data_IF_266572800239
#
_entry.id   IF_266572800239
#
_cell.length_a   1.000
_cell.length_b   1.000
_cell.length_c   1.000
_cell.angle_alpha   90.00
_cell.angle_beta   90.00
_cell.angle_gamma   90.00
#
_symmetry.space_group_name_H-M   'P 1'
#
loop_
_entity.id
_entity.type
_entity.pdbx_description
1 polymer ?
#
# COMPACT_ATOMS: atom_id res chain seq x y z
N UNK A 1 -2.51 -8.07 8.29
CA UNK A 1 -2.81 -9.32 9.18
C UNK A 1 -2.36 -9.22 10.13
N UNK A 2 -2.42 -9.05 11.35
CA UNK A 2 -1.79 -9.86 12.49
C UNK A 2 -1.14 -11.05 12.30
N UNK A 3 -0.20 -11.94 12.21
CA UNK A 3 0.44 -12.83 12.28
C UNK A 3 -0.02 -13.58 13.38
N UNK A 4 -1.12 -14.02 13.63
CA UNK A 4 -1.62 -15.07 14.98
C UNK A 4 -0.47 -15.97 14.59
N UNK A 5 0.46 -16.15 14.57
CA UNK A 5 1.59 -17.31 15.30
C UNK A 5 0.54 -18.39 15.78
N UNK A 6 0.42 -19.95 15.51
CA UNK A 6 -0.20 -20.96 16.06
C UNK A 6 0.41 -21.34 17.44
N UNK A 7 0.67 -20.11 18.09
CA UNK A 7 1.25 -20.19 19.50
C UNK A 7 0.13 -19.18 20.21
N UNK A 8 -0.57 -18.28 19.63
CA UNK A 8 -1.44 -17.36 21.03
C UNK A 8 -0.65 -16.42 21.59
N UNK A 9 0.39 -16.49 21.53
CA UNK A 9 1.39 -15.25 21.86
C UNK A 9 0.98 -13.83 21.26
N UNK A 10 1.23 -12.54 22.11
CA UNK A 10 0.75 -11.63 21.66
C UNK A 10 2.17 -11.20 21.05
N UNK A 11 2.33 -9.95 19.79
CA UNK A 11 3.24 -9.87 19.33
C UNK A 11 4.15 -9.02 20.01
N UNK A 12 3.48 -8.50 20.77
CA UNK A 12 4.26 -7.11 22.01
C UNK A 12 5.86 -7.66 23.02
N UNK A 13 5.33 -8.91 23.20
CA UNK A 13 5.73 -9.70 24.54
C UNK A 13 7.96 -9.55 23.84
N UNK A 14 8.52 -9.74 24.78
CA UNK A 14 10.15 -9.40 24.55
C UNK A 14 9.97 -11.29 24.66
N UNK A 15 10.26 -11.56 23.00
CA UNK A 15 10.87 -13.37 22.99
C UNK A 15 11.75 -13.33 22.07
N UNK A 16 12.41 -14.53 21.76
CA UNK A 16 12.92 -15.35 21.24
C UNK A 16 12.39 -16.37 20.98
N UNK A 17 12.51 -16.64 19.43
CA UNK A 17 11.37 -17.71 18.96
C UNK A 17 11.76 -18.25 17.90
N UNK A 18 11.95 -19.59 17.68
CA UNK A 18 12.64 -20.11 16.07
C UNK A 18 11.38 -20.74 15.43
N UNK A 19 11.20 -20.36 13.93
CA UNK A 19 9.47 -21.24 13.47
C UNK A 19 11.09 -22.13 12.11
N UNK A 20 10.10 -23.19 11.97
CA UNK A 20 10.83 -24.32 11.71
C UNK A 20 9.41 -25.21 10.40
N UNK A 21 9.75 -24.97 9.18
CA UNK A 21 8.69 -25.88 8.56
C UNK A 21 9.42 -25.95 7.08
N UNK A 22 8.53 -26.76 6.47
CA UNK A 22 9.18 -26.96 4.81
C UNK A 22 8.44 -25.74 4.18
N UNK A 23 9.24 -25.65 3.08
CA UNK A 23 8.62 -24.46 2.32
C UNK A 23 9.29 -25.05 0.60
N UNK A 24 8.13 -24.70 -0.52
CA UNK A 24 8.67 -25.38 -1.36
C UNK A 24 8.51 -23.85 -2.77
N UNK A 25 9.95 -23.47 -3.33
CA UNK A 25 10.04 -22.93 -4.12
C UNK A 25 10.44 -23.10 -5.52
N UNK A 26 9.58 -22.86 -6.36
CA UNK A 26 10.07 -23.54 -8.03
C UNK A 26 9.43 -25.14 -7.60
N UNK A 27 10.35 -25.76 -8.14
CA UNK A 27 11.05 -26.97 -7.87
C UNK A 27 11.84 -27.78 -7.05
N UNK A 28 12.41 -26.99 -6.02
CA UNK A 28 13.23 -26.88 -4.84
C UNK A 28 12.32 -27.12 -3.62
N UNK A 29 12.83 -27.73 -2.80
CA UNK A 29 12.08 -27.79 -1.42
C UNK A 29 12.78 -27.59 -0.21
N UNK A 30 13.09 -26.37 0.64
CA UNK A 30 13.45 -25.79 1.58
C UNK A 30 12.98 -26.54 3.10
N UNK A 31 14.01 -26.45 3.73
CA UNK A 31 13.97 -26.53 5.40
C UNK A 31 14.17 -24.97 5.62
N UNK A 32 12.99 -24.25 6.11
CA UNK A 32 12.70 -22.98 6.71
C UNK A 32 13.47 -22.76 8.20
N UNK A 33 14.28 -22.06 8.04
CA UNK A 33 14.85 -22.18 9.94
C UNK A 33 14.83 -20.66 9.78
N UNK A 34 13.92 -20.05 10.79
CA UNK A 34 13.66 -18.75 10.92
C UNK A 34 14.14 -18.48 12.48
N UNK A 35 15.07 -17.54 13.09
CA UNK A 35 15.04 -17.15 14.73
C UNK A 35 14.34 -15.99 14.19
N UNK A 36 13.54 -15.64 15.29
CA UNK A 36 13.38 -14.31 15.39
C UNK A 36 13.23 -13.79 17.26
N UNK A 37 13.57 -12.63 17.16
CA UNK A 37 13.70 -11.80 18.20
C UNK A 37 12.90 -10.50 18.08
N UNK A 38 11.85 -10.50 18.99
CA UNK A 38 10.91 -9.23 19.47
C UNK A 38 11.39 -8.86 20.87
N UNK A 39 11.50 -7.17 20.73
CA UNK A 39 12.05 -6.68 22.14
C UNK A 39 11.01 -5.24 21.99
N UNK A 40 10.48 -5.22 23.08
CA UNK A 40 9.30 -3.73 23.16
C UNK A 40 9.91 -3.15 24.44
N UNK A 41 9.75 -1.92 24.71
CA UNK A 41 10.37 -1.51 25.67
C UNK A 41 9.80 -0.08 25.62
N UNK A 42 9.25 0.70 27.09
CA UNK A 42 9.09 2.20 27.34
C UNK A 42 10.50 2.76 26.83
N UNK A 43 10.00 3.58 26.00
CA UNK A 43 11.48 5.28 26.29
C UNK A 43 10.98 6.16 25.74
N UNK A 44 11.78 7.23 27.13
CA UNK A 44 10.51 8.70 27.15
C UNK A 44 9.35 8.62 26.99
N UNK A 45 8.98 8.13 27.40
CA UNK A 45 7.32 7.76 28.25
C UNK A 45 6.56 7.44 27.00
N UNK A 46 7.00 6.62 25.80
CA UNK A 46 6.83 5.87 24.34
C UNK A 46 7.25 4.45 24.72
N UNK A 47 6.47 4.24 23.49
CA UNK A 47 6.60 2.25 22.94
C UNK A 47 7.50 2.45 22.18
N UNK A 48 8.64 1.76 22.27
CA UNK A 48 9.73 1.36 21.50
C UNK A 48 9.38 -0.27 21.15
N UNK A 49 9.08 -0.63 19.75
CA UNK A 49 8.67 -1.91 20.17
C UNK A 49 9.81 -2.40 18.40
N UNK A 50 10.70 -3.31 18.67
CA UNK A 50 12.10 -4.27 17.41
C UNK A 50 11.43 -5.54 17.26
N UNK A 51 11.74 -6.09 15.86
CA UNK A 51 11.62 -6.88 15.78
C UNK A 51 12.16 -7.64 14.46
N UNK A 52 13.42 -8.32 14.80
CA UNK A 52 13.96 -9.36 13.49
C UNK A 52 14.05 -10.29 13.45
N UNK A 53 14.05 -10.83 12.50
CA UNK A 53 13.96 -12.28 12.09
C UNK A 53 14.78 -12.79 10.85
N UNK A 54 15.98 -13.79 10.90
CA UNK A 54 16.34 -13.82 9.81
C UNK A 54 16.00 -15.22 9.04
N UNK A 55 15.53 -15.07 8.32
CA UNK A 55 15.01 -16.48 7.27
C UNK A 55 16.39 -17.06 6.59
N UNK A 56 16.96 -18.65 7.00
CA UNK A 56 17.17 -19.38 6.83
C UNK A 56 17.05 -20.32 6.04
N UNK A 57 17.18 -20.32 4.71
CA UNK A 57 16.14 -21.46 3.43
C UNK A 57 17.71 -22.55 3.21
N UNK A 58 17.54 -24.19 3.69
CA UNK A 58 18.45 -24.98 3.79
C UNK A 58 17.71 -25.55 2.14
N UNK A 59 18.30 -26.45 1.38
CA UNK A 59 17.80 -27.03 0.41
C UNK A 59 17.95 -28.56 1.00
N UNK A 60 17.16 -29.40 0.94
CA UNK A 60 16.79 -30.43 0.93
C UNK A 60 16.38 -31.51 -0.14
N UNK A 61 15.44 -31.08 -0.71
CA UNK A 61 15.02 -31.90 -1.82
C UNK A 61 14.77 -31.00 -3.53
N UNK A 62 15.81 -31.15 -4.43
CA UNK A 62 15.73 -30.76 -5.82
C UNK A 62 14.27 -31.25 -6.78
N UNK A 63 13.91 -31.10 -6.87
CA UNK A 63 12.44 -32.24 -8.25
C UNK A 63 13.04 -31.92 -9.90
N UNK A 64 13.86 -30.93 -9.99
CA UNK A 64 14.46 -30.80 -11.29
C UNK A 64 14.95 -32.35 -12.17
N UNK A 65 14.80 -32.24 -13.55
CA UNK A 65 15.27 -33.61 -14.09
C UNK A 65 16.57 -33.37 -14.30
N UNK A 66 17.49 -32.75 -13.74
CA UNK A 66 18.94 -32.61 -13.30
C UNK A 66 19.44 -32.39 -12.28
N UNK A 67 18.46 -31.72 -11.48
CA UNK A 67 18.71 -31.71 -9.86
C UNK A 67 18.74 -32.64 -8.76
N UNK A 68 19.74 -33.43 -8.62
CA UNK A 68 20.26 -34.27 -8.04
C UNK A 68 20.81 -33.68 -6.98
N UNK A 69 20.14 -33.86 -5.56
CA UNK A 69 20.46 -33.23 -3.91
C UNK A 69 22.16 -33.07 -3.91
N UNK A 70 22.44 -32.45 -5.25
CA UNK A 70 23.61 -31.92 -5.34
C UNK A 70 23.98 -30.49 -4.49
N UNK A 71 22.93 -29.95 -4.23
CA UNK A 71 23.11 -28.91 -3.02
C UNK A 71 22.62 -29.05 -1.68
N UNK A 72 21.73 -30.33 -1.32
CA UNK A 72 21.19 -30.70 0.04
C UNK A 72 21.90 -30.22 0.98
N UNK A 73 21.44 -29.84 2.02
CA UNK A 73 22.10 -28.74 3.08
C UNK A 73 22.85 -27.57 2.89
N UNK A 74 22.73 -27.19 1.58
CA UNK A 74 23.29 -25.55 1.44
C UNK A 74 22.52 -24.50 1.91
N UNK A 75 22.15 -23.23 2.16
CA UNK A 75 21.67 -22.27 2.30
C UNK A 75 21.60 -21.98 1.05
N UNK A 76 20.21 -21.09 0.77
CA UNK A 76 19.78 -20.61 -0.57
C UNK A 76 20.48 -19.33 -0.83
N UNK A 77 21.29 -18.93 -1.97
CA UNK A 77 22.52 -17.84 -1.78
C UNK A 77 21.67 -17.05 -2.14
N UNK A 78 20.27 -16.82 -3.44
CA UNK A 78 19.24 -15.92 -3.78
C UNK A 78 18.72 -15.22 -2.76
N UNK A 79 18.83 -15.62 -1.41
CA UNK A 79 18.18 -14.86 -0.51
C UNK A 79 18.76 -13.98 0.22
N UNK A 80 20.12 -13.66 -0.23
CA UNK A 80 21.32 -12.76 0.51
C UNK A 80 22.28 -12.15 -0.49
N UNK A 81 22.13 -12.19 -2.05
CA UNK A 81 22.60 -11.48 -3.19
C UNK A 81 22.07 -9.74 -3.24
N UNK A 82 21.05 -9.34 -2.62
CA UNK A 82 20.69 -8.44 -2.72
C UNK A 82 20.65 -7.42 -1.40
N UNK A 83 20.80 -5.88 -1.57
CA UNK A 83 20.70 -5.43 -0.38
C UNK A 83 19.27 -5.19 0.20
N UNK A 84 18.54 -5.54 -0.73
CA UNK A 84 16.88 -5.84 -0.28
C UNK A 84 16.53 -6.85 0.62
N UNK A 85 17.46 -8.08 0.33
CA UNK A 85 17.50 -9.51 0.80
C UNK A 85 18.06 -9.05 2.59
N UNK A 86 18.94 -8.36 2.99
CA UNK A 86 19.16 -8.03 4.30
C UNK A 86 18.47 -7.56 4.85
N UNK A 87 17.37 -6.48 4.25
CA UNK A 87 16.70 -5.53 4.73
C UNK A 87 15.14 -6.55 5.29
N UNK A 88 15.01 -7.51 4.75
CA UNK A 88 14.43 -8.76 5.36
C UNK A 88 14.13 -9.14 6.84
N UNK A 89 15.35 -8.97 7.11
CA UNK A 89 16.36 -9.73 8.43
C UNK A 89 15.17 -8.51 9.72
N UNK A 90 15.01 -6.84 9.40
CA UNK A 90 14.11 -5.94 9.95
C UNK A 90 12.58 -6.25 9.40
N UNK A 91 12.15 -6.43 10.51
CA UNK A 91 10.36 -6.98 10.54
C UNK A 91 9.21 -5.82 10.91
N UNK A 92 10.13 -5.07 11.78
CA UNK A 92 9.78 -3.70 12.27
C UNK A 92 10.28 -3.21 13.30
N UNK A 93 10.61 -1.64 12.85
CA UNK A 93 11.01 -0.87 14.03
C UNK A 93 9.15 0.11 14.14
N UNK A 94 8.99 0.04 15.63
CA UNK A 94 7.60 0.84 15.61
C UNK A 94 8.05 1.94 16.91
N UNK A 95 7.83 2.97 16.69
CA UNK A 95 8.31 4.38 18.05
C UNK A 95 6.69 5.57 17.86
N UNK A 96 6.39 5.18 19.44
CA UNK A 96 5.24 5.69 19.36
C UNK A 96 4.05 5.34 18.98
N UNK A 97 2.69 6.37 19.02
CA UNK A 97 1.42 5.72 18.71
C UNK A 97 0.72 6.77 16.98
N UNK A 98 0.57 6.31 16.42
CA UNK A 98 -0.46 7.31 15.17
C UNK A 98 -1.05 7.92 15.69
N UNK A 99 -0.97 8.78 15.60
CA UNK A 99 -1.68 10.43 15.75
C UNK A 99 -1.24 11.27 17.37
N UNK A 100 0.01 10.65 17.76
CA UNK A 100 0.69 11.23 18.57
C UNK A 100 1.56 12.31 17.80
N UNK A 101 2.39 13.13 19.16
CA UNK A 101 3.33 13.84 18.34
C UNK A 101 4.53 13.52 17.53
N UNK A 102 4.70 12.37 17.55
CA UNK A 102 5.63 11.93 16.77
C UNK A 102 5.81 9.92 16.75
N UNK A 103 5.64 9.36 15.85
CA UNK A 103 5.41 7.90 15.05
C UNK A 103 6.38 8.31 14.26
N UNK A 104 7.43 6.75 14.58
CA UNK A 104 8.24 6.11 13.14
C UNK A 104 7.88 4.96 13.61
N UNK A 105 7.22 4.52 12.09
CA UNK A 105 7.22 2.83 11.99
C UNK A 105 7.63 2.27 10.77
N UNK A 106 8.79 1.61 10.74
CA UNK A 106 9.74 0.77 9.96
C UNK A 106 9.08 -1.08 9.60
N UNK A 107 8.58 -1.15 8.69
CA UNK A 107 7.37 -2.29 8.95
C UNK A 107 7.33 -3.19 7.48
N UNK A 108 7.49 -4.36 7.39
CA UNK A 108 7.37 -5.06 6.25
C UNK A 108 5.41 -5.71 6.22
N UNK A 109 4.85 -5.05 6.95
CA UNK A 109 3.24 -5.82 6.92
C UNK A 109 2.22 -4.81 7.13
N UNK A 110 2.94 -3.64 7.45
CA UNK A 110 1.45 -2.87 7.59
C UNK A 110 1.38 -1.87 6.11
N UNK A 111 0.23 -1.63 5.97
CA UNK A 111 -0.84 -0.92 5.50
C UNK A 111 -0.65 0.39 5.56
N UNK A 112 -0.33 1.22 4.75
CA UNK A 112 0.32 2.43 4.95
C UNK A 112 -1.12 3.50 4.35
N UNK A 113 -1.37 4.90 4.37
CA UNK A 113 -2.98 5.92 4.33
C UNK A 113 -1.95 7.09 4.78
N UNK A 114 -2.06 8.13 3.79
CA UNK A 114 -1.54 9.10 3.83
C UNK A 114 -3.30 10.49 3.87
N UNK A 115 -2.81 11.07 4.88
CA UNK A 115 -4.18 12.01 5.51
C UNK A 115 -5.70 11.05 4.88
N UNK A 116 -6.77 12.16 4.48
CA UNK A 116 -7.70 11.13 4.52
C UNK A 116 -7.97 10.00 3.38
N UNK A 117 -6.67 9.63 2.88
CA UNK A 117 -6.45 8.25 2.07
C UNK A 117 -7.27 8.79 0.84
N UNK A 118 -7.79 10.09 0.23
CA UNK A 118 -8.41 10.34 -1.08
C UNK A 118 -7.26 9.79 -2.05
N UNK A 119 -5.86 9.48 -2.06
CA UNK A 119 -4.83 8.50 -2.87
C UNK A 119 -4.43 8.02 -2.87
N UNK A 120 -3.49 7.77 -1.53
CA UNK A 120 -2.81 6.64 -0.84
C UNK A 120 -3.68 5.90 0.49
N UNK A 121 -4.46 4.95 0.07
CA UNK A 121 -5.01 4.34 1.47
C UNK A 121 -5.13 3.06 1.31
N UNK A 122 -4.51 2.72 2.33
CA UNK A 122 -4.45 1.20 2.88
C UNK A 122 -3.16 0.71 2.15
N UNK A 123 -2.04 1.55 1.29
CA UNK A 123 -1.14 0.76 0.41
C UNK A 123 -0.30 -0.22 1.17
N UNK A 124 -0.24 -1.37 0.51
CA UNK A 124 0.15 -2.31 1.17
C UNK A 124 1.41 -3.02 0.17
N UNK A 125 2.70 -2.67 0.07
CA UNK A 125 3.70 -2.77 -0.19
C UNK A 125 4.54 -4.58 -0.72
N UNK A 126 4.07 -5.19 0.53
CA UNK A 126 4.02 -6.39 0.39
C UNK A 126 2.55 -7.58 0.10
N UNK A 127 2.48 -7.23 -1.05
CA UNK A 127 0.81 -7.91 -1.69
C UNK A 127 1.50 -9.02 -2.21
N UNK A 128 2.67 -8.76 -2.96
CA UNK A 128 3.25 -9.37 -3.83
C UNK A 128 4.39 -10.30 -2.87
N UNK A 129 3.96 -11.91 -2.77
CA UNK A 129 4.63 -12.51 -2.01
C UNK A 129 6.19 -12.87 -2.16
N UNK A 130 6.44 -12.01 -3.22
CA UNK A 130 7.72 -12.63 -4.38
C UNK A 130 8.73 -11.59 -3.63
N UNK A 131 8.12 -10.07 -3.78
CA UNK A 131 8.77 -8.53 -3.18
C UNK A 131 8.65 -8.47 -1.96
N UNK A 132 9.58 -8.30 -0.91
CA UNK A 132 9.70 -7.82 0.15
C UNK A 132 10.28 -6.83 0.12
N UNK A 133 9.25 -5.67 0.73
CA UNK A 133 9.49 -4.58 1.27
C UNK A 133 9.70 -4.06 2.08
N UNK A 134 10.16 -2.97 3.26
CA UNK A 134 10.60 -2.52 4.16
C UNK A 134 10.18 -1.38 3.99
N UNK A 135 8.79 -0.81 4.39
CA UNK A 135 8.34 0.54 4.46
C UNK A 135 8.79 1.28 5.60
N UNK A 136 8.62 2.60 5.39
CA UNK A 136 8.72 3.57 6.68
C UNK A 136 7.78 4.68 6.60
N UNK A 137 7.11 4.72 7.89
CA UNK A 137 6.27 6.18 8.00
C UNK A 137 6.69 6.72 9.08
N UNK A 138 6.70 8.15 8.89
CA UNK A 138 7.26 9.23 9.95
C UNK A 138 5.49 10.20 9.92
N UNK A 139 5.38 10.32 11.02
CA UNK A 139 4.10 11.28 11.66
C UNK A 139 4.96 12.40 12.45
N UNK A 140 4.42 13.75 12.93
CA UNK A 140 5.18 14.70 14.22
C UNK A 140 3.65 15.41 13.13
N UNK A 141 3.46 15.46 14.79
CA UNK A 141 2.38 16.71 14.50
C UNK A 141 2.60 17.03 16.11
N UNK A 142 2.07 18.51 15.72
CA UNK A 142 2.40 19.68 16.83
C UNK A 142 0.89 20.53 16.93
N UNK A 143 0.70 21.41 18.02
CA UNK A 143 -0.04 22.45 18.23
C UNK A 143 -0.69 23.15 16.69
N UNK A 144 0.05 23.46 16.33
CA UNK A 144 -0.43 24.60 14.58
C UNK A 144 0.17 23.97 13.56
N UNK A 145 0.46 22.73 13.80
CA UNK A 145 0.38 21.76 12.19
C UNK A 145 1.34 20.83 12.48
N UNK A 146 1.38 19.56 11.36
CA UNK A 146 2.36 18.72 11.57
C UNK A 146 1.92 17.87 9.64
N UNK A 147 3.18 16.85 10.19
CA UNK A 147 3.74 16.11 8.29
C UNK A 147 3.38 14.85 8.60
N UNK A 148 3.10 14.06 7.73
CA UNK A 148 3.22 12.52 7.45
C UNK A 148 3.90 12.39 6.38
N UNK A 149 5.08 11.11 6.21
CA UNK A 149 5.64 10.88 5.12
C UNK A 149 5.50 9.33 5.33
N UNK A 150 6.08 9.20 4.18
CA UNK A 150 5.62 7.34 3.80
C UNK A 150 6.60 6.97 2.70
N UNK A 151 7.48 5.55 2.42
CA UNK A 151 7.77 5.24 1.37
C UNK A 151 7.93 3.59 1.35
N UNK A 152 7.53 3.22 -0.05
CA UNK A 152 7.09 1.63 0.12
C UNK A 152 8.30 1.20 0.34
N UNK A 153 9.86 1.27 0.19
CA UNK A 153 11.09 0.47 0.35
C UNK A 153 12.46 1.73 0.93
N UNK A 154 13.05 1.11 2.09
CA UNK A 154 13.92 1.88 2.64
C UNK A 154 15.01 1.90 1.82
N UNK A 155 15.27 0.63 1.05
CA UNK A 155 16.11 0.50 -0.04
C UNK A 155 16.17 0.73 -1.35
N UNK A 156 14.95 0.78 -1.93
CA UNK A 156 14.70 1.23 -3.46
C UNK A 156 13.22 1.51 -3.64
N UNK A 157 12.98 3.39 -2.95
CA UNK A 157 11.80 3.62 -3.32
C UNK A 157 11.35 4.07 -4.36
N UNK A 158 9.90 3.49 -4.86
CA UNK A 158 9.94 3.55 -5.85
C UNK A 158 8.07 4.31 -5.53
N UNK A 159 7.42 3.84 -4.46
CA UNK A 159 6.21 4.54 -3.74
C UNK A 159 6.07 5.42 -2.73
N UNK A 160 5.94 6.84 -3.10
CA UNK A 160 6.24 7.29 -1.88
C UNK A 160 4.86 8.49 -1.48
N UNK A 161 4.52 8.89 -0.20
CA UNK A 161 3.58 10.37 0.00
C UNK A 161 3.82 10.74 1.55
N UNK A 162 3.51 12.25 0.97
CA UNK A 162 3.68 12.98 2.53
C UNK A 162 2.20 13.94 2.41
N UNK A 163 1.85 14.18 3.30
CA UNK A 163 1.00 15.48 4.10
C UNK A 163 1.72 16.16 4.97
N UNK A 164 1.62 17.82 4.27
CA UNK A 164 2.45 18.24 4.96
C UNK A 164 0.76 19.05 5.83
N UNK A 165 0.48 20.05 6.78
CA UNK A 165 -1.07 20.29 7.61
C UNK A 165 -0.53 21.59 8.62
N UNK A 166 -1.57 22.55 8.48
CA UNK A 166 -1.60 23.42 9.23
C UNK A 166 -2.50 24.03 9.84
N UNK A 167 -2.95 24.44 10.93
CA UNK A 167 -3.77 25.22 11.88
C UNK A 167 -3.88 26.34 11.98
N UNK A 168 -3.96 27.24 10.98
CA UNK A 168 -4.10 28.99 11.16
C UNK A 168 -4.76 29.18 12.24
N UNK A 169 -5.96 28.94 12.62
CA UNK A 169 -6.55 29.37 13.55
C UNK A 169 -6.79 28.93 14.85
N UNK A 170 -5.98 28.24 15.37
CA UNK A 170 -5.02 27.93 16.44
C UNK A 170 -4.44 29.08 17.14
N UNK A 171 -3.45 29.94 16.46
CA UNK A 171 -2.96 30.91 16.21
C UNK A 171 -3.78 31.89 16.92
N UNK A 172 -4.75 32.42 16.70
CA UNK A 172 -5.60 33.31 16.92
C UNK A 172 -6.70 32.66 18.69
N UNK A 173 -6.80 31.57 18.61
CA UNK A 173 -7.36 31.19 19.98
C UNK A 173 -7.35 29.59 20.42
N UNK A 174 -6.47 29.37 20.96
CA UNK A 174 -6.42 27.95 21.42
C UNK A 174 -7.49 27.28 22.32
N UNK A 175 -8.08 28.29 22.96
CA UNK A 175 -8.85 27.94 23.87
C UNK A 175 -10.06 27.06 23.12
N UNK A 176 -10.75 27.58 21.64
CA UNK A 176 -11.62 27.39 21.33
C UNK A 176 -11.48 26.24 20.35
N UNK A 177 -11.79 25.21 20.62
CA UNK A 177 -12.00 23.56 20.15
C UNK A 177 -12.09 23.71 18.72
N UNK A 178 -13.32 24.23 17.93
CA UNK A 178 -13.14 24.49 16.62
C UNK A 178 -12.53 25.23 15.89
N UNK A 179 -12.07 26.41 16.37
CA UNK A 179 -10.89 27.22 15.72
C UNK A 179 -9.74 26.48 16.10
N UNK A 180 -9.11 25.50 16.93
CA UNK A 180 -7.87 24.96 16.82
C UNK A 180 -8.42 23.79 16.25
N UNK A 181 -9.45 23.34 15.97
CA UNK A 181 -9.25 22.20 14.99
C UNK A 181 -9.43 21.95 13.36
N UNK A 182 -9.82 23.21 13.03
CA UNK A 182 -9.60 24.01 11.67
C UNK A 182 -7.79 23.82 11.07
N UNK A 183 -7.93 22.89 10.53
CA UNK A 183 -6.54 22.71 9.18
C UNK A 183 -6.72 22.49 8.06
N UNK A 184 -6.07 23.39 7.44
CA UNK A 184 -5.56 23.15 6.10
C UNK A 184 -4.13 22.28 6.09
N UNK A 185 -4.66 21.21 4.67
CA UNK A 185 -3.23 20.08 3.98
C UNK A 185 -2.66 20.39 2.87
N UNK A 186 -1.98 19.93 2.13
CA UNK A 186 -1.13 19.56 0.76
C UNK A 186 -0.30 17.98 0.74
N UNK A 187 -0.96 17.49 -0.05
CA UNK A 187 -0.54 16.23 -0.05
C UNK A 187 0.23 15.72 -1.32
N UNK A 188 0.97 14.87 -1.27
CA UNK A 188 1.91 15.15 -2.42
C UNK A 188 2.17 13.08 -2.29
N UNK A 189 1.71 12.75 -3.42
CA UNK A 189 2.10 11.10 -3.83
C UNK A 189 2.69 10.64 -5.01
N UNK A 190 3.94 9.94 -5.04
CA UNK A 190 3.93 9.27 -6.47
C UNK A 190 4.38 7.84 -6.35
N UNK A 191 4.34 7.41 -7.65
CA UNK A 191 5.21 6.37 -8.30
C UNK A 191 5.77 6.19 -9.21
N UNK A 192 7.26 6.59 -8.81
CA UNK A 192 8.33 6.83 -10.41
C UNK A 192 8.55 6.03 -10.99
N UNK A 193 8.21 4.66 -10.63
CA UNK A 193 8.37 3.72 -11.13
C UNK A 193 6.99 2.96 -12.09
N UNK A 194 5.83 3.60 -11.77
CA UNK A 194 4.93 2.95 -12.58
C UNK A 194 4.76 1.91 -13.82
N UNK A 195 4.45 0.81 -14.28
CA UNK A 195 4.09 0.31 -15.27
C UNK A 195 3.28 0.88 -16.44
N UNK A 196 4.06 1.76 -16.97
CA UNK A 196 2.88 2.08 -18.17
C UNK A 196 2.28 1.07 -19.21
N UNK A 197 3.55 0.29 -19.18
CA UNK A 197 2.99 -1.12 -19.96
C UNK A 197 3.62 -2.23 -20.00
N UNK A 198 3.05 -3.46 -19.87
CA UNK A 198 3.53 -4.89 -20.04
C UNK A 198 4.72 -5.07 -21.16
N UNK A 199 5.35 -5.41 -20.75
CA UNK A 199 6.41 -6.83 -22.16
C UNK A 199 6.23 -7.19 -22.59
N UNK A 200 5.21 -7.90 -23.86
CA UNK A 200 4.92 -9.51 -24.17
C UNK A 200 6.17 -10.37 -25.00
N UNK A 201 6.16 -11.14 -24.22
CA UNK A 201 7.20 -12.17 -25.26
C UNK A 201 6.32 -12.57 -26.17
N UNK A 202 7.70 -12.25 -28.00
CA UNK A 202 6.99 -12.29 -29.11
C UNK A 202 7.61 -13.68 -29.56
N UNK A 203 8.52 -14.50 -28.79
CA UNK A 203 8.84 -16.04 -29.10
C UNK A 203 7.81 -16.97 -28.75
N UNK A 204 7.92 -18.16 -30.03
CA UNK A 204 6.95 -19.12 -29.33
C UNK A 204 7.54 -20.39 -28.69
N UNK A 205 6.98 -20.39 -27.25
CA UNK A 205 8.27 -20.67 -26.70
C UNK A 205 7.91 -22.57 -26.12
N UNK A 206 6.22 -22.60 -26.65
CA UNK A 206 5.33 -23.92 -26.32
C UNK A 206 5.32 -24.34 -27.65
N UNK A 207 6.43 -23.91 -28.65
CA UNK A 207 6.15 -24.39 -30.17
C UNK A 207 5.16 -25.06 -30.54
N UNK A 208 3.94 -24.21 -30.15
CA UNK A 208 2.87 -24.54 -30.98
C UNK A 208 2.34 -23.99 -32.10
N UNK A 209 3.25 -23.02 -32.48
CA UNK A 209 3.29 -22.27 -33.65
C UNK A 209 2.93 -21.03 -33.75
N UNK A 210 1.99 -20.69 -32.78
CA UNK A 210 1.54 -19.06 -31.97
C UNK A 210 2.67 -18.51 -31.23
N UNK A 211 2.58 -16.94 -31.58
CA UNK A 211 3.81 -16.19 -30.79
C UNK A 211 2.71 -16.11 -29.54
N UNK A 212 3.18 -16.64 -28.28
CA UNK A 212 2.54 -16.02 -27.05
C UNK A 212 2.57 -15.15 -26.89
N UNK A 213 1.62 -14.46 -26.33
CA UNK A 213 1.62 -12.59 -26.57
C UNK A 213 1.50 -12.87 -24.50
N UNK A 214 2.58 -13.92 -23.89
CA UNK A 214 2.22 -14.16 -22.66
C UNK A 214 3.16 -12.97 -21.96
N UNK A 215 3.18 -12.30 -20.86
CA UNK A 215 3.98 -11.73 -19.84
C UNK A 215 5.73 -11.87 -20.28
N UNK A 216 6.57 -10.90 -20.58
CA UNK A 216 7.96 -11.23 -20.73
C UNK A 216 7.90 -10.98 -19.12
N UNK A 217 8.39 -12.26 -18.57
CA UNK A 217 9.05 -12.24 -17.08
C UNK A 217 10.80 -12.27 -17.11
N UNK A 218 11.05 -11.58 -15.91
CA UNK A 218 12.89 -11.67 -15.80
C UNK A 218 12.65 -12.77 -14.75
N UNK A 219 14.21 -13.86 -15.35
CA UNK A 219 14.30 -14.95 -14.92
C UNK A 219 15.33 -14.73 -13.68
N UNK A 220 15.79 -13.78 -13.44
CA UNK A 220 15.89 -13.41 -12.12
C UNK A 220 15.17 -12.90 -11.03
N UNK A 221 14.26 -12.07 -11.34
CA UNK A 221 13.59 -11.27 -10.55
C UNK A 221 12.06 -12.08 -9.85
N UNK A 222 11.89 -12.96 -11.17
CA UNK A 222 10.59 -13.68 -11.46
C UNK A 222 9.30 -12.36 -11.36
N UNK A 223 9.94 -11.32 -12.16
CA UNK A 223 8.99 -10.15 -12.45
C UNK A 223 8.74 -9.42 -13.71
N UNK A 224 7.17 -9.14 -14.28
CA UNK A 224 6.92 -9.00 -15.43
C UNK A 224 7.84 -8.02 -16.03
N UNK A 225 8.44 -8.04 -17.25
CA UNK A 225 8.93 -6.68 -17.31
C UNK A 225 8.12 -5.34 -18.18
N UNK A 226 8.57 -4.37 -17.66
CA UNK A 226 7.35 -3.72 -18.57
C UNK A 226 8.05 -2.15 -18.90
N UNK A 227 7.43 -1.67 -19.55
CA UNK A 227 8.39 -0.18 -19.91
C UNK A 227 7.30 1.39 -18.70
N UNK A 228 8.44 1.36 -18.25
CA UNK A 228 7.94 2.02 -16.52
C UNK A 228 7.93 3.61 -17.08
N UNK A 229 6.76 4.27 -16.06
CA UNK A 229 6.52 5.90 -16.74
C UNK A 229 6.80 6.22 -14.98
N UNK A 230 5.67 7.55 -14.90
CA UNK A 230 5.64 8.12 -13.29
C UNK A 230 4.11 8.60 -13.45
N UNK A 231 3.22 8.43 -11.74
CA UNK A 231 2.70 8.90 -11.56
C UNK A 231 2.84 9.69 -10.71
N UNK A 232 1.87 10.74 -10.76
CA UNK A 232 2.44 11.59 -9.51
C UNK A 232 0.84 11.98 -9.20
N UNK A 233 0.08 12.40 -7.81
CA UNK A 233 -0.84 12.84 -7.42
C UNK A 233 -0.62 13.50 -6.37
N UNK A 234 -1.36 14.74 -6.24
CA UNK A 234 -1.08 16.47 -5.64
C UNK A 234 -2.53 16.62 -5.27
N UNK A 235 -2.61 17.27 -4.11
CA UNK A 235 -3.98 18.02 -3.52
C UNK A 235 -4.13 18.75 -2.41
N UNK A 236 -5.07 18.91 -2.11
CA UNK A 236 -5.16 20.43 -0.43
C UNK A 236 -6.54 19.66 -0.32
N UNK A 237 -6.52 19.68 1.11
CA UNK A 237 -7.61 19.32 2.30
C UNK A 237 -7.69 20.16 3.30
N UNK A 238 -8.80 20.29 3.60
CA UNK A 238 -9.42 21.06 4.81
C UNK A 238 -9.63 20.34 5.76
N UNK A 239 -9.85 20.25 6.84
CA UNK A 239 -10.31 19.33 7.84
C UNK A 239 -10.86 20.28 9.12
N UNK A 240 -11.92 19.88 9.77
CA UNK A 240 -12.69 20.62 10.49
C UNK A 240 -13.29 19.39 11.35
N UNK A 241 -12.59 19.38 13.15
CA UNK A 241 -13.05 18.67 14.17
C UNK A 241 -14.57 19.11 14.58
N UNK A 242 -15.71 18.17 14.60
CA UNK A 242 -16.78 18.82 14.92
C UNK A 242 -17.34 18.40 16.51
N UNK A 243 -17.01 16.96 17.04
CA UNK A 243 -16.81 16.64 18.02
C UNK A 243 -15.60 16.06 18.56
N UNK A 244 -14.94 16.09 19.54
CA UNK A 244 -13.71 15.70 19.82
C UNK A 244 -13.78 15.13 21.58
N UNK A 245 -14.48 14.17 21.91
CA UNK A 245 -14.62 13.17 22.89
C UNK A 245 -13.86 12.22 23.34
N UNK A 246 -13.70 12.19 24.61
CA UNK A 246 -13.33 10.28 24.91
C UNK A 246 -13.85 9.42 24.09
N UNK A 247 -15.34 9.82 23.79
CA UNK A 247 -15.97 8.19 23.25
C UNK A 247 -16.20 9.10 22.05
N UNK A 248 -16.19 9.86 21.45
CA UNK A 248 -16.82 10.29 19.95
C UNK A 248 -16.28 11.49 19.70
N UNK A 249 -15.52 11.00 18.37
CA UNK A 249 -14.56 11.59 17.51
C UNK A 249 -14.94 11.87 16.44
N UNK A 250 -15.81 13.30 16.04
CA UNK A 250 -16.15 13.43 14.59
C UNK A 250 -15.75 14.71 13.62
N UNK A 251 -15.27 14.27 12.76
CA UNK A 251 -14.54 15.16 11.71
C UNK A 251 -15.51 15.25 10.53
N UNK A 252 -15.11 16.72 9.63
CA UNK A 252 -15.67 17.04 8.49
C UNK A 252 -14.28 17.10 7.72
N UNK A 253 -14.00 17.02 6.71
CA UNK A 253 -13.32 17.34 5.54
C UNK A 253 -13.46 17.22 4.01
N UNK A 254 -12.66 18.12 3.05
CA UNK A 254 -12.50 18.16 1.76
C UNK A 254 -11.70 18.13 1.55
N UNK A 255 -11.50 17.23 0.63
CA UNK A 255 -10.11 17.12 -0.62
C UNK A 255 -10.46 17.63 -2.28
N UNK A 256 -9.27 17.83 -2.54
CA UNK A 256 -9.12 18.44 -4.14
C UNK A 256 -8.00 17.86 -4.16
N UNK A 257 -7.95 16.79 -5.17
CA UNK A 257 -6.91 16.23 -5.84
C UNK A 257 -6.86 15.84 -6.98
N UNK A 258 -5.48 16.11 -7.56
CA UNK A 258 -5.04 15.93 -8.82
C UNK A 258 -3.75 14.23 -9.20
N UNK A 259 -4.52 13.76 -10.78
CA UNK A 259 -3.55 12.85 -10.73
C UNK A 259 -3.22 13.12 -12.26
N UNK A 260 -1.47 12.92 -12.16
CA UNK A 260 -1.15 13.11 -13.43
C UNK A 260 -0.03 11.81 -13.33
N UNK A 261 -0.16 11.76 -14.98
CA UNK A 261 0.77 10.95 -15.44
C UNK A 261 2.15 11.37 -16.29
N UNK A 262 3.49 10.70 -16.16
CA UNK A 262 4.56 11.31 -16.87
C UNK A 262 4.04 10.61 -18.90
N UNK A 263 4.27 11.61 -19.57
CA UNK A 263 4.30 11.11 -21.09
C UNK A 263 5.17 9.88 -21.40
N UNK A 264 4.73 9.14 -21.87
CA UNK A 264 5.83 8.15 -21.96
C UNK A 264 6.75 8.30 -23.66
N UNK A 265 8.08 8.04 -22.83
CA UNK A 265 9.08 8.10 -23.62
C UNK A 265 8.47 6.73 -24.32
N UNK A 266 9.23 7.25 -26.11
CA UNK A 266 8.98 6.11 -26.97
C UNK A 266 10.20 5.23 -26.77
N UNK A 267 9.55 4.11 -27.10
CA UNK A 267 9.97 2.64 -26.55
C UNK A 267 11.07 2.61 -27.73
N UNK A 268 12.29 2.60 -28.33
CA UNK A 268 12.79 2.13 -28.92
C UNK A 268 12.87 1.05 -29.50
N UNK A 269 12.38 -0.11 -28.97
CA UNK A 269 12.74 -1.15 -28.84
C UNK A 269 11.39 -2.20 -29.50
N UNK A 270 10.51 -1.12 -29.70
CA UNK A 270 9.16 -1.49 -30.11
C UNK A 270 8.15 -0.50 -30.75
N UNK A 271 8.65 -0.20 -32.09
CA UNK A 271 7.52 1.43 -32.82
C UNK A 271 6.05 0.99 -33.05
N UNK A 272 5.76 -0.27 -32.93
CA UNK A 272 4.27 -0.66 -33.91
C UNK A 272 3.30 -0.61 -32.60
N UNK A 273 3.38 -0.29 -31.56
CA UNK A 273 2.50 0.21 -30.68
C UNK A 273 2.08 1.62 -30.52
N UNK A 274 1.63 2.38 -31.78
CA UNK A 274 1.25 3.94 -32.05
C UNK A 274 -0.13 4.58 -31.14
N UNK A 275 -0.57 3.61 -29.94
CA UNK A 275 -1.61 3.50 -30.31
C UNK A 275 -1.64 3.87 -28.44
N UNK A 276 -0.51 4.23 -27.95
CA UNK A 276 -0.44 4.49 -26.29
C UNK A 276 -0.45 6.14 -26.71
N UNK A 277 -1.50 6.70 -25.46
CA UNK A 277 -2.05 8.02 -25.95
C UNK A 277 -0.41 9.22 -25.47
N UNK A 278 0.04 9.47 -26.69
CA UNK A 278 1.19 10.51 -26.15
C UNK A 278 1.13 11.73 -25.24
N UNK A 279 0.25 11.52 -24.67
CA UNK A 279 -0.66 12.93 -23.63
C UNK A 279 -0.41 12.66 -22.67
N UNK A 280 0.41 13.54 -21.35
CA UNK A 280 0.23 13.40 -19.88
C UNK A 280 -1.46 13.24 -19.61
N UNK A 281 -1.74 12.94 -18.83
CA UNK A 281 -3.48 12.65 -18.03
C UNK A 281 -2.86 13.58 -17.17
N UNK A 282 -4.12 14.71 -17.20
CA UNK A 282 -4.16 15.31 -15.92
C UNK A 282 -5.35 14.91 -15.00
N UNK A 283 -6.10 14.67 -14.49
CA UNK A 283 -7.40 14.36 -14.10
C UNK A 283 -7.53 14.96 -12.53
N UNK A 284 -9.22 15.31 -11.87
CA UNK A 284 -9.34 15.62 -10.72
C UNK A 284 -10.31 14.99 -9.90
N UNK A 285 -10.01 14.87 -8.73
CA UNK A 285 -10.85 14.55 -7.54
C UNK A 285 -11.37 15.53 -6.76
N UNK A 286 -12.48 15.50 -6.29
CA UNK A 286 -13.18 16.65 -5.18
C UNK A 286 -14.04 15.22 -4.14
N UNK A 287 -13.66 15.16 -2.96
CA UNK A 287 -14.45 14.58 -2.27
C UNK A 287 -14.75 15.14 -1.06
N UNK A 288 -15.76 15.73 -0.43
CA UNK A 288 -16.31 16.11 1.21
C UNK A 288 -16.78 15.00 1.64
N UNK A 289 -15.91 14.77 2.99
CA UNK A 289 -16.22 13.93 3.50
C UNK A 289 -16.76 14.16 5.06
N UNK A 290 -17.43 12.98 6.15
CA UNK A 290 -17.41 13.17 7.54
C UNK A 290 -16.80 11.24 7.64
N UNK A 291 -16.32 12.01 8.91
CA UNK A 291 -15.41 10.65 9.53
C UNK A 291 -15.81 10.71 10.74
N UNK A 292 -16.61 9.42 11.42
CA UNK A 292 -17.19 9.38 12.86
C UNK A 292 -16.51 8.35 13.35
N UNK A 293 -15.98 8.49 14.64
CA UNK A 293 -15.87 7.36 15.63
C UNK A 293 -16.29 7.21 16.87
N UNK A 294 -16.56 6.15 17.30
CA UNK A 294 -17.64 5.73 18.27
C UNK A 294 -16.50 4.78 19.04
N UNK A 295 -15.83 5.04 20.44
CA UNK A 295 -15.53 3.95 21.70
C UNK A 295 -16.67 3.61 22.54
N UNK A 296 -16.79 2.47 22.58
CA UNK A 296 -17.37 2.49 23.53
C UNK A 296 -17.04 1.29 24.71
N UNK A 297 -16.96 1.14 26.02
CA UNK A 297 -16.22 0.13 26.63
C UNK A 297 -15.54 0.39 26.67
N UNK A 298 -14.58 1.40 26.97
CA UNK A 298 -12.89 1.40 27.75
C UNK A 298 -12.90 0.77 29.39
N UNK A 299 -12.16 -0.03 29.13
CA UNK A 299 -11.48 -0.31 30.61
C UNK A 299 -10.48 0.84 31.50
N UNK A 300 -9.99 1.93 30.84
CA UNK A 300 -9.22 2.74 31.38
C UNK A 300 -8.94 3.85 30.35
N UNK A 301 -8.90 5.60 31.44
CA UNK A 301 -8.35 6.13 30.47
C UNK A 301 -7.61 6.11 29.18
N UNK A 302 -6.44 5.32 29.07
CA UNK A 302 -5.51 5.09 28.03
C UNK A 302 -5.39 3.56 27.07
N UNK A 303 -6.45 3.34 27.82
CA UNK A 303 -6.87 1.43 27.33
C UNK A 303 -7.30 1.53 26.47
N UNK A 304 -6.59 0.91 25.49
CA UNK A 304 -7.96 0.56 23.61
C UNK A 304 -9.11 0.36 23.81
N UNK A 305 -10.37 0.54 23.74
CA UNK A 305 -11.46 0.73 23.62
C UNK A 305 -12.15 -0.71 23.09
N UNK A 306 -13.18 -1.53 24.03
CA UNK A 306 -12.98 -3.11 23.92
C UNK A 306 -14.24 -3.01 22.57
N UNK A 307 -15.28 -2.26 22.43
CA UNK A 307 -15.78 -1.46 20.96
C UNK A 307 -15.93 -0.35 20.46
N UNK A 308 -15.25 -0.89 19.59
CA UNK A 308 -15.10 0.95 18.43
C UNK A 308 -15.93 0.73 17.23
N UNK A 309 -17.05 2.05 17.05
CA UNK A 309 -17.04 2.22 15.63
C UNK A 309 -16.67 3.14 14.60
N UNK A 310 -16.57 3.22 13.52
CA UNK A 310 -16.16 3.88 12.86
C UNK A 310 -16.71 4.27 11.59
N UNK A 311 -16.93 5.37 11.11
CA UNK A 311 -18.06 5.49 10.14
C UNK A 311 -17.92 6.39 9.03
N UNK A 312 -17.61 6.43 8.17
CA UNK A 312 -17.01 7.45 6.80
C UNK A 312 -17.98 7.38 5.86
N UNK A 313 -18.62 8.67 5.23
CA UNK A 313 -19.52 9.25 4.16
C UNK A 313 -18.49 9.92 3.84
N UNK A 314 -18.79 10.00 2.28
CA UNK A 314 -17.96 10.91 1.19
C UNK A 314 -19.38 10.99 0.10
N UNK A 315 -19.01 12.56 -0.65
CA UNK A 315 -20.03 12.65 -1.77
C UNK A 315 -18.60 12.79 -2.65
N UNK A 316 -18.99 12.59 -3.65
CA UNK A 316 -16.93 12.60 -4.44
C UNK A 316 -17.58 12.60 -5.78
N UNK A 317 -16.80 13.44 -6.52
CA UNK A 317 -17.16 14.44 -7.96
C UNK A 317 -15.86 14.02 -8.65
N UNK A 318 -15.53 13.01 -9.70
CA UNK A 318 -14.22 12.63 -10.18
C UNK A 318 -14.44 13.05 -11.43
N UNK A 319 -13.08 13.37 -12.40
CA UNK A 319 -12.84 13.41 -13.68
C UNK A 319 -13.28 11.92 -14.27
N UNK A 320 -13.45 11.22 -15.33
CA UNK A 320 -13.83 10.27 -15.78
C UNK A 320 -12.14 9.01 -15.69
N UNK A 321 -11.37 9.69 -15.83
CA UNK A 321 -9.51 9.88 -15.38
C UNK A 321 -9.34 9.60 -14.39
N UNK A 322 -9.96 10.18 -13.46
CA UNK A 322 -9.67 10.31 -11.73
C UNK A 322 -9.93 8.70 -11.60
N UNK A 323 -9.11 8.05 -10.62
CA UNK A 323 -8.84 7.14 -9.81
C UNK A 323 -8.67 7.14 -8.47
N UNK A 324 -10.47 7.49 -7.40
CA UNK A 324 -9.56 7.51 -6.01
C UNK A 324 -9.31 6.39 -5.32
N UNK A 325 -8.39 6.69 -4.63
CA UNK A 325 -7.42 5.84 -3.73
C UNK A 325 -6.32 5.05 -4.66
N UNK A 326 -5.68 5.77 -5.64
CA UNK A 326 -5.08 4.92 -6.91
C UNK A 326 -3.91 3.95 -6.58
N UNK A 327 -3.33 4.49 -5.34
CA UNK A 327 -2.34 3.46 -4.83
C UNK A 327 -3.07 3.02 -3.37
N UNK A 328 -3.74 2.02 -3.36
CA UNK A 328 -4.67 1.26 -3.12
C UNK A 328 -4.24 0.05 -1.67
N UNK A 329 -4.84 -0.65 -1.43
CA UNK A 329 -4.25 -2.06 -0.80
C UNK A 329 -4.08 -3.23 -1.89
N UNK A 330 -4.44 -3.35 -3.10
CA UNK A 330 -4.05 -3.57 -4.41
C UNK A 330 -3.37 -3.34 -5.27
N UNK A 331 -3.03 -1.70 -5.02
CA UNK A 331 -1.92 -1.23 -5.84
C UNK A 331 -0.67 -2.17 -6.77
N UNK A 332 0.14 -2.92 -5.90
CA UNK A 332 0.99 -4.05 -6.39
C UNK A 332 0.62 -4.84 -7.30
N UNK A 333 -0.55 -5.54 -7.38
CA UNK A 333 -0.85 -6.32 -8.24
C UNK A 333 -1.37 -5.64 -9.86
N UNK A 334 -2.22 -4.97 -8.83
CA UNK A 334 -3.13 -4.00 -9.93
C UNK A 334 -2.34 -3.35 -10.90
N UNK A 335 -0.78 -2.84 -10.28
CA UNK A 335 -0.64 -1.96 -11.27
C UNK A 335 0.27 -2.40 -12.43
N UNK A 336 0.47 -4.03 -12.47
CA UNK A 336 1.05 -5.01 -13.62
C UNK A 336 -0.14 -5.22 -14.70
N UNK A 337 -1.49 -5.87 -13.60
CA UNK A 337 -3.01 -6.39 -13.96
C UNK A 337 -3.96 -5.91 -13.62
N UNK A 338 -4.42 -5.07 -13.93
CA UNK A 338 -5.78 -4.56 -13.87
C UNK A 338 -7.05 -5.09 -14.26
N UNK A 339 -7.25 -5.35 -15.34
CA UNK A 339 -8.19 -6.17 -15.95
C UNK A 339 -7.86 -7.37 -16.65
N UNK A 340 -8.74 -8.15 -16.57
CA UNK A 340 -8.98 -9.34 -17.62
C UNK A 340 -10.76 -9.23 -17.73
N UNK A 341 -10.84 -9.59 -18.66
CA UNK A 341 -12.08 -8.50 -19.38
C UNK A 341 -11.90 -9.35 -20.62
N UNK A 342 -13.70 -9.99 -21.19
CA UNK A 342 -13.75 -10.22 -22.64
C UNK A 342 -14.41 -9.26 -23.47
N UNK A 343 -14.11 -9.27 -24.45
CA UNK A 343 -14.87 -8.10 -25.69
C UNK A 343 -16.46 -8.11 -26.20
N UNK A 344 -16.93 -7.72 -26.42
CA UNK A 344 -18.35 -7.61 -26.61
C UNK A 344 -18.51 -9.06 -27.46
N UNK A 345 -17.52 -9.40 -28.05
CA UNK A 345 -17.90 -10.73 -29.15
C UNK A 345 -17.22 -12.12 -27.97
N UNK A 346 -17.56 -11.99 -26.95
CA UNK A 346 -16.98 -12.81 -26.07
C UNK A 346 -15.45 -13.57 -26.08
N UNK A 347 -14.93 -13.66 -26.98
CA UNK A 347 -13.51 -13.28 -26.97
C UNK A 347 -12.58 -12.99 -25.96
N UNK A 348 -11.54 -13.59 -25.44
CA UNK A 348 -10.44 -13.11 -24.71
C UNK A 348 -9.92 -12.21 -25.01
N UNK A 349 -9.85 -10.72 -24.93
CA UNK A 349 -8.95 -9.87 -25.37
C UNK A 349 -8.05 -9.62 -24.53
N UNK A 350 -6.40 -9.33 -25.57
CA UNK A 350 -5.41 -8.69 -24.48
C UNK A 350 -5.90 -8.30 -22.76
N UNK A 351 -6.72 -7.91 -22.31
CA UNK A 351 -7.35 -7.00 -21.73
C UNK A 351 -6.78 -7.50 -20.11
N UNK A 352 -6.62 -8.68 -19.99
CA UNK A 352 -5.70 -9.45 -18.89
C UNK A 352 -4.07 -8.80 -18.69
N UNK A 353 -3.63 -8.37 -19.69
CA UNK A 353 -1.94 -8.11 -19.96
C UNK A 353 -2.02 -6.19 -19.55
N UNK A 354 -3.19 -5.46 -19.30
CA UNK A 354 -3.20 -3.55 -19.20
C UNK A 354 -2.54 -3.42 -17.89
N UNK A 355 -1.71 -2.46 -17.50
CA UNK A 355 -1.29 -2.15 -16.42
C UNK A 355 -2.65 -1.05 -15.35
N UNK A 356 -2.54 -0.58 -14.62
CA UNK A 356 -3.64 -0.05 -13.89
C UNK A 356 -3.29 1.45 -14.62
N UNK A 357 -2.44 2.12 -14.72
CA UNK A 357 -2.14 3.20 -15.76
C UNK A 357 -2.64 3.12 -17.54
N UNK A 358 -2.09 2.24 -17.67
CA UNK A 358 -3.02 2.14 -18.89
C UNK A 358 -4.77 1.93 -18.94
N UNK A 359 -5.27 1.42 -18.23
CA UNK A 359 -6.48 1.41 -17.89
C UNK A 359 -7.14 2.65 -17.68
N UNK A 360 -6.67 3.51 -17.09
CA UNK A 360 -6.96 4.91 -16.58
C UNK A 360 -6.61 5.76 -18.03
N UNK A 361 -5.33 5.59 -18.75
CA UNK A 361 -5.18 6.54 -19.41
C UNK A 361 -5.84 6.27 -20.90
N UNK A 362 -6.53 4.75 -21.25
CA UNK A 362 -7.50 4.25 -21.93
C UNK A 362 -8.91 5.08 -22.09
N UNK A 363 -9.20 5.77 -21.22
CA UNK A 363 -10.64 6.14 -20.82
C UNK A 363 -10.47 7.57 -21.78
N UNK A 364 -11.76 7.30 -23.02
CA UNK A 364 -11.58 8.09 -23.62
C UNK A 364 -11.73 10.00 -23.45
N UNK A 365 -11.36 11.20 -23.44
CA UNK A 365 -11.85 11.86 -23.31
C UNK A 365 -13.31 12.70 -23.92
N UNK A 366 -13.39 12.44 -24.81
CA UNK A 366 -14.55 12.57 -25.79
C UNK A 366 -16.18 11.85 -24.70
N UNK A 367 -16.08 11.38 -23.49
CA UNK A 367 -17.26 10.88 -23.15
C UNK A 367 -16.90 11.70 -21.11
N UNK A 368 -16.50 12.42 -21.19
CA UNK A 368 -16.48 13.20 -19.73
C UNK A 368 -17.02 13.12 -18.93
N UNK A 369 -18.40 12.96 -18.98
CA UNK A 369 -19.43 13.24 -17.78
C UNK A 369 -18.40 12.80 -16.44
N UNK A 370 -18.21 13.27 -15.44
CA UNK A 370 -17.96 13.59 -14.24
C UNK A 370 -18.50 12.73 -13.26
N UNK A 371 -17.81 11.88 -12.87
CA UNK A 371 -18.77 10.79 -12.00
C UNK A 371 -19.01 11.13 -11.01
N UNK A 372 -19.88 11.19 -10.11
CA UNK A 372 -20.65 11.63 -8.98
C UNK A 372 -21.31 10.30 -8.05
N UNK A 373 -20.75 10.17 -7.27
CA UNK A 373 -20.77 8.83 -6.75
C UNK A 373 -21.05 9.32 -4.93
N UNK A 374 -21.24 8.31 -3.82
CA UNK A 374 -21.49 8.06 -2.54
C UNK A 374 -20.33 6.97 -2.19
N UNK A 375 -19.76 7.51 -1.17
CA UNK A 375 -18.91 6.55 -0.68
C UNK A 375 -19.27 6.20 0.60
N UNK A 376 -19.32 4.98 1.22
CA UNK A 376 -19.83 4.46 2.35
C UNK A 376 -18.54 3.36 3.20
N UNK A 377 -18.13 3.61 4.73
CA UNK A 377 -17.23 2.68 4.95
C UNK A 377 -17.96 2.25 6.23
N UNK A 378 -18.02 1.23 6.92
CA UNK A 378 -17.82 0.94 8.32
C UNK A 378 -16.89 0.29 8.77
N UNK A 379 -16.40 0.31 10.06
CA UNK A 379 -15.53 -0.54 10.38
C UNK A 379 -16.03 -0.97 12.21
N UNK A 380 -16.70 -1.86 12.51
CA UNK A 380 -16.52 -2.23 13.93
C UNK A 380 -15.70 -3.14 14.50
N UNK A 381 -14.69 -2.45 15.45
CA UNK A 381 -13.76 -3.38 16.36
C UNK A 381 -15.19 -3.78 17.26
N UNK A 382 -14.97 -5.42 17.71
CA UNK A 382 -15.30 -6.20 18.66
C UNK A 382 -14.41 -6.77 19.62
N UNK A 383 -14.29 -6.28 20.33
CA UNK A 383 -13.39 -7.34 21.71
C UNK A 383 -11.88 -6.26 21.25
N UNK A 384 -10.73 -7.24 22.32
CA UNK A 384 -9.14 -7.39 21.48
C UNK A 384 -8.95 -7.56 20.24
N UNK A 385 -9.59 -8.91 20.11
CA UNK A 385 -9.25 -9.50 18.82
C UNK A 385 -10.24 -9.45 17.56
N UNK A 386 -11.20 -8.84 16.93
CA UNK A 386 -11.88 -9.37 16.15
C UNK A 386 -12.03 -7.46 15.78
N UNK A 387 -11.54 -7.38 14.13
CA UNK A 387 -12.34 -6.13 13.40
C UNK A 387 -12.94 -6.68 12.15
N UNK A 388 -14.02 -6.56 11.89
CA UNK A 388 -14.80 -6.59 10.82
C UNK A 388 -15.12 -5.06 9.89
N UNK A 389 -14.64 -4.97 8.55
CA UNK A 389 -14.71 -3.93 7.77
C UNK A 389 -15.79 -3.77 6.69
N UNK A 390 -16.91 -3.29 6.80
CA UNK A 390 -17.19 -2.96 5.37
C UNK A 390 -17.80 -2.30 4.81
N UNK A 391 -17.17 -2.09 3.53
CA UNK A 391 -17.04 -0.87 2.50
C UNK A 391 -18.53 -1.49 1.48
N UNK A 392 -18.96 -0.39 1.26
CA UNK A 392 -20.13 -0.21 -0.09
C UNK A 392 -19.57 1.31 -0.80
N UNK A 393 -19.46 0.82 -1.98
CA UNK A 393 -19.25 1.79 -2.71
C UNK A 393 -19.94 2.42 -4.14
N UNK A 394 -21.25 3.10 -4.15
CA UNK A 394 -22.39 3.19 -5.42
C UNK A 394 -21.42 4.02 -5.84
N UNK A 395 -21.74 3.83 -7.37
CA UNK A 395 -21.74 5.02 -8.32
C UNK A 395 -22.54 5.39 -8.81
#
# INVERSE_FOLDING_TARGET
>A
MANVGATGITPWENRFGIVIGPQRLGEVYYALIRPEINYTRELIGRELSLSFAIPLRVEFLDTRPDGRFNNAGSIRSQDWDEATDFAQVLRYINFGGKEEHFYLDINQFKASSIGHGTVLKRYNPNLDLNRRRVSAELDAFGDFGGFEAYINDVTSPTVMGALVFFKPLSLINRKNYFLRSFSIGATFTADVNAPLRNRLDSQDVDNDGRRDNELLIDQKSFQPVYVASKVVSYGTSVEMKLIDTENVDWKTYFDLSFLESGVPTDDPLNPTYSNIPTRAIRSKGLSWGHLLRMNFMRRGPHQDPFHALRVRLELRRFDRNYLPSYFDTLYEVQRIQYLSGQNSSGNSVDLANRTKLQAVLGRKDSDALDVNGLYFETSWKIGSYFAKAFALEAN
#
